data_IF_290577696586
#
_entry.id   IF_290577696586
#
_cell.length_a   1.000
_cell.length_b   1.000
_cell.length_c   1.000
_cell.angle_alpha   90.00
_cell.angle_beta   90.00
_cell.angle_gamma   90.00
#
_symmetry.space_group_name_H-M   'P 1'
#
loop_
_entity.id
_entity.type
_entity.pdbx_description
1 polymer ?
#
# COMPACT_ATOMS: atom_id res chain seq x y z
N UNK A 1 2.78 -32.67 -5.53
CA UNK A 1 4.09 -31.68 -5.06
C UNK A 1 3.29 -30.43 -4.69
N UNK A 2 2.76 -30.23 -3.52
CA UNK A 2 2.21 -28.78 -3.05
C UNK A 2 2.90 -28.05 -2.48
N UNK A 3 3.17 -26.44 -3.43
CA UNK A 3 4.22 -25.39 -3.12
C UNK A 3 3.68 -24.68 -1.62
N UNK A 4 4.75 -25.26 -1.14
CA UNK A 4 4.49 -24.29 0.66
C UNK A 4 4.35 -22.85 0.47
N UNK A 5 3.04 -22.51 -0.13
CA UNK A 5 3.41 -20.92 -0.05
C UNK A 5 3.65 -20.40 1.40
N UNK A 6 4.90 -19.72 1.82
CA UNK A 6 5.08 -19.12 3.21
C UNK A 6 4.16 -18.54 3.54
N UNK A 7 3.98 -19.14 4.85
CA UNK A 7 2.74 -18.87 5.71
C UNK A 7 2.90 -17.38 6.66
N UNK A 8 3.61 -16.31 5.88
CA UNK A 8 4.00 -15.42 6.41
C UNK A 8 2.84 -14.40 6.10
N UNK A 9 2.39 -13.52 7.00
CA UNK A 9 1.44 -12.38 6.42
C UNK A 9 1.59 -11.60 5.53
N UNK A 10 2.67 -10.77 5.19
CA UNK A 10 3.25 -10.28 4.23
C UNK A 10 3.75 -10.22 2.92
N UNK A 11 3.82 -12.45 2.75
CA UNK A 11 3.73 -13.24 1.93
C UNK A 11 2.76 -13.25 1.33
N UNK A 12 1.89 -13.60 2.23
CA UNK A 12 0.25 -14.28 2.07
C UNK A 12 -0.58 -12.83 0.98
N UNK A 13 -0.36 -11.75 1.93
CA UNK A 13 -0.95 -10.48 1.47
C UNK A 13 -0.49 -10.11 -0.28
N UNK A 14 0.92 -10.04 -0.36
CA UNK A 14 1.90 -9.96 -1.44
C UNK A 14 1.25 -10.98 -2.64
N UNK A 15 1.02 -12.34 -2.51
CA UNK A 15 0.28 -13.22 -2.52
C UNK A 15 -1.19 -13.08 -3.09
N UNK A 16 -1.79 -12.55 -2.65
CA UNK A 16 -3.51 -12.28 -2.81
C UNK A 16 -3.47 -10.92 -3.68
N UNK A 17 -2.41 -10.07 -3.27
CA UNK A 17 -2.22 -8.45 -4.25
C UNK A 17 -1.90 -8.79 -5.33
N UNK A 18 -1.25 -10.09 -5.87
CA UNK A 18 -0.36 -10.22 -7.15
C UNK A 18 -1.46 -10.97 -7.67
N UNK A 19 -2.38 -12.30 -7.64
CA UNK A 19 -3.16 -12.75 -7.97
C UNK A 19 -4.52 -11.69 -8.23
N UNK A 20 -4.84 -11.06 -8.00
CA UNK A 20 -5.32 -9.62 -8.25
C UNK A 20 -5.41 -8.67 -9.29
N UNK A 21 -3.98 -8.91 -10.14
CA UNK A 21 -3.42 -8.11 -10.83
C UNK A 21 -4.16 -8.89 -12.13
N UNK A 22 -5.14 -8.07 -13.08
CA UNK A 22 -4.90 -8.69 -14.40
C UNK A 22 -3.65 -8.53 -15.29
N UNK A 23 -2.83 -9.00 -15.52
CA UNK A 23 -1.47 -8.94 -16.00
C UNK A 23 -1.00 -8.01 -17.03
N UNK A 24 -1.22 -7.28 -17.64
CA UNK A 24 -1.53 -6.51 -18.87
C UNK A 24 -0.41 -5.41 -18.48
N UNK A 25 0.51 -4.99 -17.16
CA UNK A 25 1.68 -3.99 -17.43
C UNK A 25 2.72 -4.36 -16.29
N UNK A 26 3.49 -4.89 -17.31
CA UNK A 26 4.69 -4.68 -17.21
C UNK A 26 5.45 -3.49 -16.79
N UNK A 27 5.30 -2.57 -15.81
CA UNK A 27 5.97 -1.70 -15.80
C UNK A 27 6.71 -1.70 -14.43
N UNK A 28 8.11 -1.72 -14.78
CA UNK A 28 9.24 -1.89 -14.46
C UNK A 28 9.82 0.26 -14.52
N UNK A 29 10.16 0.75 -13.10
CA UNK A 29 10.56 1.72 -13.26
C UNK A 29 11.83 1.72 -11.95
N UNK A 30 13.24 1.50 -12.35
CA UNK A 30 14.20 1.72 -11.23
C UNK A 30 14.30 0.92 -10.30
N UNK A 31 12.89 1.17 -9.22
CA UNK A 31 13.08 0.82 -7.99
C UNK A 31 12.62 -0.86 -8.24
N UNK A 32 13.16 -1.71 -7.31
CA UNK A 32 12.61 -3.46 -7.82
C UNK A 32 10.87 -4.05 -6.98
N UNK A 33 10.28 -2.70 -7.21
CA UNK A 33 9.01 -3.07 -6.09
C UNK A 33 8.14 -3.48 -7.12
N UNK A 34 7.08 -4.24 -6.90
CA UNK A 34 5.71 -4.62 -7.50
C UNK A 34 5.29 -3.72 -7.91
N UNK A 35 4.92 -2.77 -8.80
CA UNK A 35 3.83 -1.78 -8.84
C UNK A 35 2.68 -2.35 -9.55
N UNK A 36 1.17 -2.12 -8.96
CA UNK A 36 -0.16 -2.38 -9.90
C UNK A 36 -1.09 -1.25 -10.11
N UNK A 37 -1.13 -1.40 -11.00
CA UNK A 37 -1.73 -0.71 -11.69
C UNK A 37 -3.87 -1.56 -11.64
N UNK A 38 -4.47 -0.28 -10.90
CA UNK A 38 -5.61 -0.77 -10.56
C UNK A 38 -6.07 -0.33 -11.77
N UNK A 39 -6.06 -0.78 -12.80
CA UNK A 39 -6.97 -0.16 -14.21
C UNK A 39 -8.46 0.09 -14.35
N UNK A 40 -9.33 -0.86 -13.33
CA UNK A 40 -11.19 -0.88 -13.43
C UNK A 40 -11.73 0.56 -12.92
N UNK A 41 -10.24 1.34 -11.95
CA UNK A 41 -10.89 2.71 -11.87
C UNK A 41 -10.05 3.91 -11.92
N UNK A 42 -9.04 3.63 -13.08
CA UNK A 42 -7.81 4.67 -13.14
C UNK A 42 -7.65 4.75 -12.07
N UNK A 43 -6.90 3.94 -11.17
CA UNK A 43 -6.10 4.16 -10.19
C UNK A 43 -4.89 3.45 -9.73
N UNK A 44 -3.63 4.27 -9.83
CA UNK A 44 -1.77 3.85 -9.67
C UNK A 44 -1.76 3.09 -8.04
N UNK A 45 -1.28 2.01 -7.76
CA UNK A 45 -1.51 1.42 -6.42
C UNK A 45 0.13 1.11 -6.49
N UNK A 46 0.81 1.30 -5.38
CA UNK A 46 2.20 0.91 -5.34
C UNK A 46 2.74 0.27 -3.97
N UNK A 47 2.75 -0.99 -4.08
CA UNK A 47 2.77 -2.08 -2.53
C UNK A 47 4.16 -2.90 -2.97
N UNK A 48 4.96 -3.03 -1.52
CA UNK A 48 5.90 -4.51 -1.48
C UNK A 48 5.99 -4.17 0.14
N UNK A 49 6.99 -5.80 0.05
CA UNK A 49 6.62 -6.56 1.17
C UNK A 49 8.14 -5.97 1.83
N UNK A 50 8.32 -5.86 3.16
CA UNK A 50 9.69 -5.34 3.73
C UNK A 50 9.82 -6.16 4.48
N UNK A 51 8.90 -6.78 5.20
CA UNK A 51 9.20 -8.24 6.10
C UNK A 51 8.35 -9.38 6.13
N UNK A 52 8.12 -10.53 6.84
CA UNK A 52 7.01 -11.28 7.05
C UNK A 52 5.51 -10.58 7.49
N UNK A 53 5.52 -9.23 7.88
CA UNK A 53 4.32 -9.07 8.69
C UNK A 53 4.34 -7.23 7.86
N UNK A 54 4.86 -7.20 7.08
CA UNK A 54 5.12 -5.33 6.87
C UNK A 54 5.33 -5.29 5.43
N UNK A 55 4.20 -4.56 5.16
CA UNK A 55 3.74 -3.98 3.38
C UNK A 55 4.14 -2.06 3.72
N UNK A 56 4.89 -1.91 2.48
CA UNK A 56 5.07 -0.90 2.54
C UNK A 56 3.94 0.36 1.48
N UNK A 57 3.35 0.98 1.48
CA UNK A 57 2.16 1.40 0.50
C UNK A 57 3.19 2.61 0.46
N UNK A 58 3.52 2.40 -1.09
CA UNK A 58 5.17 3.60 -1.76
C UNK A 58 4.05 4.58 -2.31
N UNK A 59 2.77 4.87 -3.19
CA UNK A 59 1.73 5.04 -3.65
C UNK A 59 0.88 5.10 -4.22
N UNK A 60 -0.43 5.66 -4.15
CA UNK A 60 -1.91 5.47 -4.99
C UNK A 60 -1.92 7.09 -4.87
N UNK A 61 -2.71 6.49 -6.17
CA UNK A 61 -3.16 7.55 -7.14
C UNK A 61 -4.36 7.38 -8.01
N UNK A 62 -5.21 8.32 -8.12
CA UNK A 62 -6.45 8.38 -8.37
C UNK A 62 -6.34 9.34 -9.71
N UNK A 63 -6.75 9.01 -11.19
CA UNK A 63 -7.14 10.13 -12.30
C UNK A 63 -8.52 10.37 -12.23
N UNK A 64 -9.01 10.07 -12.03
CA UNK A 64 -10.53 10.21 -11.75
C UNK A 64 -10.82 10.87 -10.18
N UNK A 65 -10.39 11.88 -9.86
CA UNK A 65 -10.51 12.58 -8.26
C UNK A 65 -11.88 12.91 -8.06
N UNK A 66 -12.53 12.62 -6.93
CA UNK A 66 -13.99 12.87 -6.54
C UNK A 66 -14.88 11.72 -6.79
N UNK A 67 -14.42 10.69 -7.59
CA UNK A 67 -15.01 9.46 -7.58
C UNK A 67 -14.86 8.36 -6.46
N UNK A 68 -14.52 8.68 -5.88
CA UNK A 68 -14.18 7.80 -4.21
C UNK A 68 -13.08 6.71 -4.81
N UNK A 69 -12.74 6.34 -6.06
CA UNK A 69 -11.96 5.62 -6.42
C UNK A 69 -10.15 5.23 -5.39
N UNK A 70 -10.25 6.13 -5.55
CA UNK A 70 -8.81 6.06 -4.47
C UNK A 70 -9.04 5.20 -2.96
N UNK A 71 -10.38 5.90 -2.49
CA UNK A 71 -10.97 5.43 -1.21
C UNK A 71 -10.97 4.27 -1.70
N UNK A 72 -11.56 3.71 -2.20
CA UNK A 72 -11.96 2.54 -2.96
C UNK A 72 -11.26 1.37 -2.93
N UNK A 73 -10.14 1.42 -3.56
CA UNK A 73 -8.56 0.74 -3.58
C UNK A 73 -7.93 0.97 -2.62
N UNK A 74 -8.18 1.91 -1.46
CA UNK A 74 -7.71 1.98 0.15
C UNK A 74 -8.63 0.76 0.71
N UNK A 75 -9.56 1.06 1.35
CA UNK A 75 -10.62 -0.30 1.68
C UNK A 75 -10.40 -1.57 0.89
N UNK A 76 -10.17 -1.64 -0.15
CA UNK A 76 -9.68 -2.80 -1.04
C UNK A 76 -8.61 -3.25 -0.20
N UNK A 77 -7.68 -2.76 -0.11
CA UNK A 77 -5.67 -2.89 0.21
C UNK A 77 -5.89 -3.30 2.07
N UNK A 78 -6.95 -2.45 2.72
CA UNK A 78 -7.07 -2.41 3.99
C UNK A 78 -7.47 -3.60 4.38
N UNK A 79 -8.62 -4.52 3.40
CA UNK A 79 -9.15 -5.80 3.99
C UNK A 79 -8.47 -6.82 3.30
N UNK A 80 -7.32 -6.86 2.54
CA UNK A 80 -6.38 -7.62 1.93
C UNK A 80 -5.39 -7.85 3.23
N UNK A 81 -4.62 -6.77 3.44
CA UNK A 81 -3.52 -6.66 4.79
C UNK A 81 -4.51 -7.37 5.74
N UNK A 82 -5.72 -6.71 6.47
CA UNK A 82 -6.50 -7.44 7.66
C UNK A 82 -6.63 -9.17 7.57
N UNK A 83 -7.13 -9.37 6.16
CA UNK A 83 -7.03 -11.06 6.33
C UNK A 83 -5.75 -12.03 6.26
N UNK A 84 -4.97 -10.57 6.60
CA UNK A 84 -3.30 -11.65 6.60
C UNK A 84 -2.60 -11.00 7.92
N UNK A 85 -3.30 -10.19 8.38
CA UNK A 85 -2.51 -9.73 9.71
C UNK A 85 -0.99 -8.92 9.11
N UNK A 86 -1.10 -8.45 8.00
CA UNK A 86 -0.20 -7.27 7.62
C UNK A 86 -0.52 -6.14 7.90
N UNK A 87 0.59 -5.17 8.72
CA UNK A 87 0.49 -3.87 8.76
C UNK A 87 0.56 -3.14 7.86
N UNK A 88 0.32 -1.65 7.13
CA UNK A 88 0.62 -1.19 6.07
C UNK A 88 1.60 -0.38 6.74
N UNK A 89 2.34 0.21 6.03
CA UNK A 89 2.82 1.50 6.26
C UNK A 89 3.11 2.60 5.13
N UNK A 90 3.68 3.22 4.95
CA UNK A 90 4.17 4.38 4.32
C UNK A 90 4.83 5.87 4.20
N UNK A 91 5.11 6.76 3.26
CA UNK A 91 5.48 7.93 3.76
C UNK A 91 3.96 8.68 3.03
N UNK A 92 3.02 9.34 3.64
CA UNK A 92 2.25 10.07 2.85
C UNK A 92 2.75 11.52 2.71
N UNK A 93 2.79 12.19 1.44
CA UNK A 93 3.12 12.96 1.23
C UNK A 93 1.88 13.69 -0.23
N UNK A 94 1.51 14.95 -0.46
CA UNK A 94 0.74 15.24 -1.52
C UNK A 94 1.94 15.10 -2.93
N UNK A 95 1.83 14.75 -3.79
CA UNK A 95 2.22 15.01 -5.08
C UNK A 95 2.07 16.58 -5.73
N UNK A 96 3.35 17.07 -6.27
CA UNK A 96 3.20 18.30 -7.03
C UNK A 96 1.93 18.98 -7.33
N UNK A 97 1.08 17.88 -8.07
CA UNK A 97 -0.37 17.67 -8.83
C UNK A 97 -1.41 17.83 -8.12
N UNK A 98 -0.80 17.09 -6.64
CA UNK A 98 -2.15 16.67 -5.96
C UNK A 98 -3.78 17.82 -6.11
N UNK A 99 -4.44 17.33 -5.68
CA UNK A 99 -5.61 18.12 -5.38
C UNK A 99 -5.92 17.83 -3.73
N UNK A 100 -5.17 16.88 -3.05
CA UNK A 100 -5.63 17.23 -1.48
C UNK A 100 -4.04 17.88 -0.98
N UNK A 101 -4.27 18.93 -0.15
CA UNK A 101 -3.21 19.40 0.63
C UNK A 101 -2.85 18.30 1.70
N UNK A 102 -1.53 18.28 2.32
CA UNK A 102 -1.36 17.43 3.27
C UNK A 102 -1.90 17.13 4.49
N UNK A 103 -2.84 18.04 5.02
CA UNK A 103 -3.84 17.91 6.05
C UNK A 103 -5.11 17.30 5.41
N UNK A 104 -5.51 17.61 4.56
CA UNK A 104 -6.65 16.84 3.93
C UNK A 104 -6.24 15.30 3.61
N UNK A 105 -5.40 14.83 3.18
CA UNK A 105 -4.43 13.96 2.96
C UNK A 105 -4.21 13.18 4.02
N UNK A 106 -3.88 13.29 5.17
CA UNK A 106 -3.66 12.77 6.29
C UNK A 106 -5.10 12.26 7.42
N UNK A 107 -5.89 13.53 6.43
CA UNK A 107 -7.30 12.96 7.19
C UNK A 107 -8.20 11.98 6.60
N UNK A 108 -7.67 12.07 4.83
CA UNK A 108 -8.33 10.87 4.23
C UNK A 108 -7.93 9.55 4.55
N UNK A 109 -6.15 9.32 4.90
CA UNK A 109 -5.48 8.16 5.36
C UNK A 109 -5.94 8.18 7.17
N UNK A 110 -6.69 8.56 7.93
CA UNK A 110 -7.06 8.67 9.36
C UNK A 110 -8.43 8.00 9.15
N UNK A 111 -9.33 8.71 7.99
CA UNK A 111 -10.35 7.75 7.67
C UNK A 111 -10.50 5.87 7.64
N UNK A 112 -9.16 5.65 7.31
CA UNK A 112 -8.97 4.59 7.14
C UNK A 112 -8.16 3.53 8.00
N UNK A 113 -8.23 4.14 8.90
CA UNK A 113 -7.74 3.39 10.37
C UNK A 113 -6.15 3.57 10.19
N UNK A 114 -5.35 4.48 9.54
CA UNK A 114 -3.81 5.38 9.61
C UNK A 114 -3.58 5.92 11.25
N UNK A 115 -2.70 5.88 11.30
CA UNK A 115 -2.10 6.84 12.40
C UNK A 115 -1.25 7.60 11.56
N UNK A 116 -1.47 8.67 11.20
CA UNK A 116 -0.50 9.69 10.44
C UNK A 116 0.08 10.48 11.82
N UNK A 117 1.36 10.88 11.39
CA UNK A 117 2.24 11.43 12.54
C UNK A 117 3.40 11.52 12.25
N UNK A 118 4.38 12.04 13.18
CA UNK A 118 5.47 13.15 13.00
C UNK A 118 6.64 10.97 12.46
N UNK A 119 7.93 11.38 11.92
CA UNK A 119 8.67 10.76 11.07
C UNK A 119 9.13 9.17 12.38
N UNK A 120 9.06 8.21 11.70
CA UNK A 120 9.08 6.98 12.54
C UNK A 120 10.29 6.24 11.32
N UNK A 121 10.97 5.38 11.76
CA UNK A 121 12.27 4.46 10.74
C UNK A 121 11.72 2.60 11.08
N UNK A 122 12.12 2.22 10.27
CA UNK A 122 12.00 0.61 10.42
C UNK A 122 13.26 0.53 9.17
N UNK A 123 14.25 -0.65 10.01
CA UNK A 123 15.47 -1.19 9.57
C UNK A 123 15.24 -2.90 9.11
N UNK A 124 15.36 -3.07 7.54
CA UNK A 124 15.04 -4.40 7.33
C UNK A 124 16.58 -5.18 6.59
N UNK A 125 17.28 -6.03 6.66
CA UNK A 125 18.50 -6.54 5.68
C UNK A 125 19.30 -5.50 5.81
N UNK A 126 19.83 -4.49 6.41
CA UNK A 126 20.64 -3.41 6.68
C UNK A 126 20.64 -1.99 5.73
N UNK A 127 18.69 -2.05 4.90
CA UNK A 127 18.45 -1.06 4.62
C UNK A 127 17.22 -0.17 5.65
N UNK A 128 16.74 0.91 5.70
CA UNK A 128 16.13 1.66 6.85
C UNK A 128 15.25 2.36 5.48
N UNK A 129 13.40 2.30 6.09
CA UNK A 129 12.27 2.84 5.34
C UNK A 129 12.43 4.08 6.57
N UNK A 130 11.65 5.48 6.03
CA UNK A 130 11.16 6.54 6.41
C UNK A 130 9.99 6.37 6.33
N UNK A 131 8.35 6.31 7.44
CA UNK A 131 7.11 6.44 7.53
C UNK A 131 6.49 7.41 8.17
N UNK A 132 6.05 8.23 7.94
CA UNK A 132 4.86 8.74 8.54
C UNK A 132 3.50 8.78 8.47
N UNK A 133 3.00 7.03 8.48
CA UNK A 133 1.84 6.39 8.59
C UNK A 133 1.80 5.21 8.92
N UNK A 134 1.29 4.64 9.61
CA UNK A 134 0.94 3.61 9.87
C UNK A 134 -0.41 2.49 10.11
N UNK A 135 -0.99 2.18 9.88
CA UNK A 135 -1.76 1.17 10.15
C UNK A 135 -1.59 -0.57 10.43
N UNK A 136 -2.30 -0.52 11.64
CA UNK A 136 -1.80 -2.24 11.94
C UNK A 136 -4.04 -3.06 11.44
N UNK A 137 -3.31 -4.33 11.44
CA UNK A 137 -4.32 -4.88 11.00
C UNK A 137 -5.66 -5.20 12.28
N UNK A 138 -6.76 -4.83 11.87
CA UNK A 138 -7.98 -5.10 12.00
C UNK A 138 -8.52 -6.53 12.79
N UNK A 139 -8.20 -6.33 13.94
CA UNK A 139 -8.76 -7.83 14.72
C UNK A 139 -10.29 -7.97 14.87
#
# INVERSE_FOLDING_TARGET
>A
MEAQVSNTPAMGFMAAYTVGTRNDDKLTTGDSYPLRTWREKDVQLAVFALDDYIVCLRQITSMDHGKRNGSACLDWLCRVADRHGAIIVGWIEPNVDAHLDEGQLAAWYARHGFEVGGEKRISWGGETLRYNAAREPSI
#
